data_IF_870024096951
#
_entry.id   IF_870024096951
#
_cell.length_a   1.000
_cell.length_b   1.000
_cell.length_c   1.000
_cell.angle_alpha   90.00
_cell.angle_beta   90.00
_cell.angle_gamma   90.00
#
_symmetry.space_group_name_H-M   'P 1'
#
loop_
_entity.id
_entity.type
_entity.pdbx_description
1 polymer ?
#
# COMPACT_ATOMS: atom_id res chain seq x y z
N UNK A 1 6.33 -3.57 24.87
CA UNK A 1 5.06 -3.05 24.35
C UNK A 1 4.91 -1.57 24.15
N UNK A 2 4.84 -0.78 25.33
CA UNK A 2 5.26 0.60 25.77
C UNK A 2 5.87 1.52 24.74
N UNK A 3 7.21 1.40 24.98
CA UNK A 3 8.03 1.45 24.12
C UNK A 3 7.58 1.78 22.09
N UNK A 4 7.03 0.50 21.72
CA UNK A 4 7.05 0.34 20.53
C UNK A 4 5.37 1.13 20.38
N UNK A 5 4.46 1.54 21.11
CA UNK A 5 3.29 2.40 21.34
C UNK A 5 3.53 3.55 21.41
N UNK A 6 4.51 4.16 22.31
CA UNK A 6 4.97 5.55 22.11
C UNK A 6 5.58 5.67 20.62
N UNK A 7 6.21 5.26 19.94
CA UNK A 7 6.96 5.38 18.88
C UNK A 7 5.52 5.40 17.65
N UNK A 8 4.63 4.30 17.43
CA UNK A 8 3.81 4.45 16.74
C UNK A 8 3.23 6.03 17.15
N UNK A 9 2.75 6.54 18.41
CA UNK A 9 2.09 7.64 18.70
C UNK A 9 2.61 8.79 18.30
N UNK A 10 3.95 8.58 18.31
CA UNK A 10 5.11 10.10 18.00
C UNK A 10 4.90 9.94 16.37
N UNK A 11 5.10 8.75 15.15
CA UNK A 11 4.83 8.79 14.22
C UNK A 11 3.36 9.45 14.32
N UNK A 12 2.50 8.99 14.29
CA UNK A 12 0.93 9.19 14.31
C UNK A 12 0.61 10.32 14.33
N UNK A 13 1.38 11.22 15.32
CA UNK A 13 1.61 13.02 16.04
C UNK A 13 2.21 13.69 14.42
N UNK A 14 3.14 12.88 13.71
CA UNK A 14 4.43 13.29 12.90
C UNK A 14 3.31 14.32 11.97
N UNK A 15 2.88 15.82 12.38
CA UNK A 15 1.81 16.21 11.48
C UNK A 15 1.94 16.57 10.14
N UNK A 16 2.98 15.98 9.75
CA UNK A 16 3.26 16.10 8.11
C UNK A 16 2.98 15.08 7.67
N UNK A 17 2.84 13.69 7.96
CA UNK A 17 2.64 12.18 7.04
C UNK A 17 0.75 12.58 7.14
N UNK A 18 -0.05 12.67 8.80
CA UNK A 18 -1.43 12.44 7.94
C UNK A 18 -1.54 13.65 7.43
N UNK A 19 -1.38 14.65 7.25
CA UNK A 19 -1.53 15.53 6.08
C UNK A 19 -1.29 16.29 4.91
N UNK A 20 -0.28 15.10 4.45
CA UNK A 20 0.02 14.43 3.46
C UNK A 20 -1.23 13.74 2.58
N UNK A 21 -1.26 12.88 3.88
CA UNK A 21 -2.55 11.88 3.28
C UNK A 21 -3.97 12.91 3.42
N UNK A 22 -4.15 13.45 4.21
CA UNK A 22 -5.52 14.15 4.09
C UNK A 22 -5.92 15.40 3.09
N UNK A 23 -4.38 15.88 2.62
CA UNK A 23 -4.55 16.75 1.65
C UNK A 23 -4.64 16.30 0.35
N UNK A 24 -3.94 15.09 0.16
CA UNK A 24 -3.60 14.16 -1.22
C UNK A 24 -5.74 13.55 -1.27
N UNK A 25 -6.40 13.43 -0.81
CA UNK A 25 -7.36 13.16 -0.45
C UNK A 25 -8.47 13.82 -1.23
N UNK A 26 -8.39 15.30 -0.32
CA UNK A 26 -8.91 16.68 -0.68
C UNK A 26 -8.57 16.78 -2.20
N UNK A 27 -7.66 16.82 -2.53
CA UNK A 27 -7.04 17.44 -3.85
C UNK A 27 -7.53 16.65 -5.02
N UNK A 28 -7.79 15.18 -4.20
CA UNK A 28 -8.61 13.92 -5.50
C UNK A 28 -10.26 14.11 -5.09
N UNK A 29 -11.11 15.04 -4.26
CA UNK A 29 -12.64 14.95 -4.06
C UNK A 29 -12.64 16.10 -5.84
N UNK A 30 -12.23 17.33 -5.76
CA UNK A 30 -12.50 17.64 -7.45
C UNK A 30 -12.35 17.13 -8.49
N UNK A 31 -11.40 16.28 -8.94
CA UNK A 31 -10.93 15.50 -9.82
C UNK A 31 -11.87 14.26 -9.91
N UNK A 32 -12.60 13.82 -8.90
CA UNK A 32 -13.39 13.67 -8.79
C UNK A 32 -14.73 13.18 -9.08
N UNK A 33 -15.33 14.59 -8.36
CA UNK A 33 -16.23 15.21 -8.88
C UNK A 33 -16.25 16.44 -10.44
N UNK A 34 -15.24 16.27 -11.11
CA UNK A 34 -15.32 16.59 -12.45
C UNK A 34 -15.67 15.37 -13.23
N UNK A 35 -15.25 14.19 -12.84
CA UNK A 35 -15.33 12.80 -13.41
C UNK A 35 -16.80 12.55 -13.65
N UNK A 36 -17.71 12.91 -12.62
CA UNK A 36 -18.74 12.40 -11.88
C UNK A 36 -19.73 13.03 -12.76
N UNK A 37 -19.36 14.26 -13.49
CA UNK A 37 -20.19 14.88 -14.97
C UNK A 37 -19.85 14.54 -16.26
N UNK A 38 -18.82 13.86 -16.40
CA UNK A 38 -18.72 13.09 -17.77
C UNK A 38 -18.62 11.32 -17.47
N UNK A 39 -19.08 10.97 -16.78
CA UNK A 39 -18.90 9.64 -16.46
C UNK A 39 -19.58 8.72 -15.58
N UNK A 40 -20.44 7.62 -16.38
CA UNK A 40 -21.73 6.51 -15.25
C UNK A 40 -20.82 6.54 -13.96
N UNK A 41 -21.62 6.98 -13.06
CA UNK A 41 -21.77 7.06 -11.41
C UNK A 41 -20.97 5.80 -11.20
N UNK A 42 -20.89 4.27 -12.05
CA UNK A 42 -20.35 3.48 -11.24
C UNK A 42 -19.18 2.98 -11.69
N UNK A 43 -18.95 3.92 -12.65
CA UNK A 43 -17.11 3.64 -12.68
C UNK A 43 -16.47 5.07 -11.90
N UNK A 44 -16.67 5.61 -11.28
CA UNK A 44 -16.20 6.80 -10.14
C UNK A 44 -15.59 5.84 -8.59
N UNK A 45 -16.55 4.76 -8.17
CA UNK A 45 -15.23 4.35 -7.22
C UNK A 45 -14.13 3.25 -7.70
N UNK A 46 -14.55 2.89 -9.03
CA UNK A 46 -13.40 1.96 -9.63
C UNK A 46 -12.23 2.79 -9.85
N UNK A 47 -12.47 4.15 -10.47
CA UNK A 47 -11.54 5.24 -10.57
C UNK A 47 -10.71 5.46 -9.30
N UNK A 48 -11.44 5.82 -7.90
CA UNK A 48 -11.23 6.29 -7.04
C UNK A 48 -10.64 4.99 -5.98
N UNK A 49 -10.63 3.74 -6.16
CA UNK A 49 -9.67 2.68 -5.72
C UNK A 49 -8.20 2.64 -6.31
N UNK A 50 -8.19 3.05 -7.95
CA UNK A 50 -6.74 2.75 -8.42
C UNK A 50 -6.34 4.64 -7.82
N UNK A 51 -7.12 5.28 -7.75
CA UNK A 51 -6.16 6.65 -7.52
C UNK A 51 -5.77 6.58 -5.64
N UNK A 52 -6.59 5.79 -4.71
CA UNK A 52 -6.32 5.45 -3.80
C UNK A 52 -4.84 4.43 -3.32
N UNK A 53 -4.72 3.60 -4.33
CA UNK A 53 -3.63 2.82 -4.15
C UNK A 53 -2.21 3.34 -4.52
N UNK A 54 -2.26 4.47 -5.62
CA UNK A 54 -1.17 5.16 -5.94
C UNK A 54 -1.41 6.15 -4.62
N UNK A 55 -1.66 6.76 -4.11
CA UNK A 55 -1.86 7.60 -2.74
C UNK A 55 -0.69 6.55 -1.63
N UNK A 56 -1.38 5.55 -1.60
CA UNK A 56 -0.93 4.95 -0.80
C UNK A 56 0.87 4.39 -1.36
N UNK A 57 0.95 4.19 -2.16
CA UNK A 57 2.05 4.03 -2.82
C UNK A 57 3.31 4.80 -2.39
N UNK A 58 2.75 6.27 -2.85
CA UNK A 58 3.62 7.30 -2.88
C UNK A 58 3.98 7.80 -1.06
N UNK A 59 3.04 7.82 -0.45
CA UNK A 59 3.18 8.11 0.77
C UNK A 59 4.10 7.28 1.88
N UNK A 60 3.44 5.66 1.38
CA UNK A 60 4.33 4.43 1.66
C UNK A 60 5.78 4.50 1.72
N UNK A 61 6.26 4.69 0.71
CA UNK A 61 7.52 4.83 -0.16
C UNK A 61 8.01 6.65 0.43
N UNK A 62 7.53 7.35 0.40
CA UNK A 62 8.41 8.35 1.53
C UNK A 62 8.46 8.47 2.87
N UNK A 63 7.79 7.30 3.13
CA UNK A 63 7.97 7.06 4.98
C UNK A 63 9.25 6.88 5.38
N UNK A 64 9.98 5.98 4.52
CA UNK A 64 10.84 5.44 5.04
C UNK A 64 12.17 6.41 4.33
N UNK A 65 12.32 6.62 3.26
CA UNK A 65 13.21 6.71 2.30
C UNK A 65 13.44 8.35 3.26
N UNK A 66 12.42 9.08 3.59
CA UNK A 66 12.76 10.76 3.52
C UNK A 66 13.76 10.39 5.17
N UNK A 67 13.97 9.60 5.75
CA UNK A 67 14.97 9.29 6.99
C UNK A 67 16.42 9.01 6.32
N UNK A 68 16.27 8.62 5.37
CA UNK A 68 17.58 7.84 4.49
C UNK A 68 18.14 9.02 4.11
N UNK A 69 17.34 9.86 3.30
CA UNK A 69 17.47 11.07 2.38
C UNK A 69 18.29 12.62 3.44
N UNK A 70 17.73 12.67 4.69
CA UNK A 70 17.96 13.15 5.42
C UNK A 70 19.31 13.09 6.24
N UNK A 71 19.74 12.04 6.47
CA UNK A 71 20.69 11.20 7.36
C UNK A 71 20.13 10.94 8.63
N UNK A 72 18.87 11.09 9.23
CA UNK A 72 18.65 11.10 10.14
C UNK A 72 18.43 9.58 11.01
N UNK A 73 18.28 8.96 9.90
CA UNK A 73 18.61 7.29 10.14
C UNK A 73 19.86 6.85 10.88
N UNK A 74 21.02 7.39 10.67
CA UNK A 74 21.96 7.30 11.94
C UNK A 74 21.33 7.67 13.46
N UNK A 75 20.39 8.59 13.83
CA UNK A 75 20.00 9.05 14.85
C UNK A 75 18.89 8.31 15.15
N UNK A 76 18.02 7.93 14.35
CA UNK A 76 16.72 7.41 15.07
C UNK A 76 17.08 5.46 15.34
N UNK A 77 18.38 5.06 14.10
CA UNK A 77 18.53 3.30 14.44
C UNK A 77 19.77 3.57 15.68
N UNK A 78 20.39 4.51 15.95
CA UNK A 78 21.29 4.30 17.01
C UNK A 78 20.81 4.35 18.04
N UNK A 79 19.69 5.47 18.31
CA UNK A 79 18.89 5.51 19.40
C UNK A 79 18.08 4.29 20.53
N UNK A 80 17.76 4.65 21.27
CA UNK A 80 16.87 4.12 22.25
C UNK A 80 15.83 2.84 21.62
N UNK A 81 15.72 3.07 20.39
CA UNK A 81 14.58 1.99 19.67
C UNK A 81 15.33 0.96 18.75
N UNK A 82 14.68 -0.55 18.69
CA UNK A 82 15.51 -0.95 17.66
C UNK A 82 14.94 -0.76 16.33
N UNK A 83 15.65 -1.19 15.63
CA UNK A 83 15.26 -1.23 14.03
C UNK A 83 14.22 -1.99 13.55
N UNK A 84 14.50 -3.01 14.10
CA UNK A 84 12.88 -3.88 14.10
C UNK A 84 11.50 -2.88 14.78
N UNK A 85 11.72 -2.50 16.05
CA UNK A 85 10.57 -1.56 16.46
C UNK A 85 9.92 -0.47 15.67
N UNK A 86 10.61 -0.14 14.96
CA UNK A 86 11.06 1.08 13.82
C UNK A 86 10.43 0.58 12.69
N UNK A 87 10.69 -0.31 11.93
CA UNK A 87 10.17 -1.26 10.78
C UNK A 87 8.28 -1.58 11.04
N UNK A 88 8.14 -2.49 12.45
CA UNK A 88 6.95 -2.31 12.90
C UNK A 88 5.97 -0.96 13.01
N UNK A 89 6.32 0.07 13.28
CA UNK A 89 5.93 1.52 13.75
C UNK A 89 5.20 1.81 12.62
N UNK A 90 6.29 1.68 11.64
CA UNK A 90 6.19 2.16 9.67
C UNK A 90 5.18 1.14 9.36
N UNK A 91 4.72 -0.14 9.71
CA UNK A 91 3.77 -0.59 8.85
C UNK A 91 2.77 -0.44 9.72
N UNK A 92 2.86 -0.15 10.87
CA UNK A 92 1.66 0.28 11.56
C UNK A 92 1.28 1.75 11.11
N UNK A 93 2.13 2.43 10.96
CA UNK A 93 1.63 3.62 10.28
C UNK A 93 1.08 3.79 8.79
N UNK A 94 1.26 2.77 7.97
CA UNK A 94 0.54 2.44 7.07
C UNK A 94 -1.19 1.91 6.98
N UNK A 95 -1.08 1.04 8.36
CA UNK A 95 -2.50 0.93 8.49
C UNK A 95 -3.27 2.34 8.56
N UNK A 96 -2.76 3.09 9.72
CA UNK A 96 -3.77 4.41 9.44
C UNK A 96 -3.60 5.39 8.77
N UNK A 97 -3.22 5.05 8.12
CA UNK A 97 -3.01 5.91 6.26
C UNK A 97 -4.34 5.43 5.60
N UNK A 98 -4.19 3.88 5.44
CA UNK A 98 -5.33 3.03 5.14
C UNK A 98 -6.74 3.14 5.68
N UNK A 99 -6.79 3.39 6.75
CA UNK A 99 -8.23 3.47 7.39
C UNK A 99 -8.70 4.96 7.01
N UNK A 100 -7.51 6.20 7.07
CA UNK A 100 -8.31 7.01 6.21
C UNK A 100 -8.56 7.33 4.61
N UNK A 101 -7.93 6.43 3.86
CA UNK A 101 -8.33 6.32 2.30
C UNK A 101 -9.43 5.32 2.39
N UNK A 102 -9.83 4.11 3.51
CA UNK A 102 -11.23 3.08 3.37
C UNK A 102 -12.08 4.12 3.80
N UNK A 103 -12.00 5.16 4.69
CA UNK A 103 -13.23 5.79 4.95
C UNK A 103 -13.72 7.04 4.20
N UNK A 104 -12.52 7.81 2.73
CA UNK A 104 -13.07 8.25 2.06
C UNK A 104 -13.20 7.34 0.85
N UNK A 105 -13.25 6.32 0.65
CA UNK A 105 -13.73 5.29 -0.38
C UNK A 105 -15.34 5.53 0.21
N UNK A 106 -15.28 5.04 1.39
CA UNK A 106 -16.78 4.41 1.78
C UNK A 106 -17.61 6.32 1.70
N UNK A 107 -17.07 7.29 1.38
CA UNK A 107 -17.55 8.61 1.58
C UNK A 107 -17.74 8.58 -0.16
N UNK A 108 -17.08 8.14 -0.99
CA UNK A 108 -17.44 8.26 -2.79
C UNK A 108 -18.50 7.18 -2.78
N UNK A 109 -18.40 5.68 -2.28
CA UNK A 109 -19.43 4.87 -2.51
C UNK A 109 -21.19 5.49 -2.17
N UNK A 110 -20.92 6.03 -1.20
CA UNK A 110 -22.26 7.27 -0.36
C UNK A 110 -22.94 7.99 -1.39
N UNK A 111 -22.04 8.85 -1.75
CA UNK A 111 -22.15 9.81 -2.84
C UNK A 111 -22.69 9.76 -4.37
N UNK A 112 -22.11 7.84 -4.78
CA UNK A 112 -22.15 8.10 -6.01
C UNK A 112 -23.71 6.90 -5.61
N UNK A 113 -23.86 6.60 -4.45
CA UNK A 113 -25.06 5.56 -4.16
C UNK A 113 -25.14 4.48 -4.30
N UNK A 114 -24.07 4.04 -4.27
CA UNK A 114 -23.59 2.36 -4.43
C UNK A 114 -22.89 2.16 -3.01
N UNK A 115 -23.69 2.48 -2.22
CA UNK A 115 -22.79 1.91 -0.61
C UNK A 115 -23.60 0.41 0.04
N UNK A 116 -23.01 -0.16 0.31
CA UNK A 116 -23.87 -1.79 0.42
C UNK A 116 -22.88 -2.08 2.10
N UNK A 117 -23.53 -1.79 2.93
CA UNK A 117 -23.47 -1.87 4.92
C UNK A 117 -22.60 -3.50 4.29
N UNK A 118 -23.36 -4.48 4.09
CA UNK A 118 -22.74 -5.65 4.06
C UNK A 118 -21.24 -6.10 3.62
N UNK A 119 -21.07 -5.09 2.69
CA UNK A 119 -19.33 -5.51 2.12
C UNK A 119 -18.74 -4.44 2.87
N UNK A 120 -19.28 -3.30 4.10
CA UNK A 120 -18.11 -2.75 4.18
C UNK A 120 -17.20 -3.32 4.87
N UNK A 121 -16.98 -4.28 6.24
CA UNK A 121 -16.41 -5.36 6.60
C UNK A 121 -15.18 -6.00 5.70
N UNK A 122 -15.82 -6.41 5.37
CA UNK A 122 -15.22 -6.72 3.38
C UNK A 122 -13.81 -5.76 2.59
N UNK A 123 -14.63 -5.03 2.19
CA UNK A 123 -14.08 -3.44 2.28
C UNK A 123 -12.98 -3.06 3.03
N UNK A 124 -13.14 -3.14 4.19
CA UNK A 124 -11.95 -2.68 5.06
C UNK A 124 -10.89 -3.83 5.59
N UNK A 125 -11.26 -5.20 5.04
CA UNK A 125 -10.47 -6.02 5.40
C UNK A 125 -9.43 -5.73 3.88
N UNK A 126 -10.22 -5.83 2.65
CA UNK A 126 -9.52 -5.66 1.77
C UNK A 126 -8.52 -4.59 1.79
N UNK A 127 -8.50 -3.71 2.28
CA UNK A 127 -7.78 -2.24 2.00
C UNK A 127 -6.42 -2.61 2.90
N UNK A 128 -6.58 -3.53 4.27
CA UNK A 128 -5.83 -3.74 5.29
C UNK A 128 -4.81 -4.75 4.44
N UNK A 129 -5.31 -5.89 4.08
CA UNK A 129 -4.49 -7.02 3.29
C UNK A 129 -3.58 -6.30 1.94
N UNK A 130 -4.57 -4.89 1.71
CA UNK A 130 -3.81 -4.81 0.12
C UNK A 130 -2.64 -3.67 0.88
N UNK A 131 -2.76 -3.14 1.94
CA UNK A 131 -1.38 -1.94 2.94
C UNK A 131 -0.83 -2.79 3.69
N UNK A 132 -1.01 -4.10 4.01
CA UNK A 132 -0.10 -5.11 4.29
C UNK A 132 1.06 -5.30 3.87
N UNK A 133 0.42 -6.14 2.26
CA UNK A 133 1.38 -6.54 1.43
C UNK A 133 2.34 -5.68 1.05
N UNK A 134 1.77 -4.75 0.31
CA UNK A 134 2.17 -3.83 -0.34
C UNK A 134 3.20 -3.00 0.85
N UNK A 135 2.73 -2.20 1.25
CA UNK A 135 3.64 -1.80 2.61
C UNK A 135 4.97 -2.56 2.69
N UNK A 136 4.83 -3.88 3.38
CA UNK A 136 5.73 -4.44 3.63
C UNK A 136 6.46 -4.86 2.25
N UNK A 137 6.49 -4.59 0.92
CA UNK A 137 7.15 -5.08 -0.24
C UNK A 137 7.83 -3.23 -0.26
N UNK A 138 7.01 -2.37 -0.22
CA UNK A 138 7.99 -0.95 -0.40
C UNK A 138 8.91 -0.79 0.98
N UNK A 139 8.76 -1.57 2.01
CA UNK A 139 9.45 -1.19 3.10
C UNK A 139 10.84 -2.12 2.50
N UNK A 140 10.67 -3.14 2.52
CA UNK A 140 12.09 -3.86 1.85
C UNK A 140 12.42 -2.95 0.63
N UNK A 141 12.01 -2.70 -0.60
CA UNK A 141 12.96 -2.12 -1.89
C UNK A 141 13.76 -1.02 -0.62
N UNK A 142 12.66 -0.45 0.08
CA UNK A 142 13.05 0.96 0.63
C UNK A 142 14.53 0.44 1.28
N UNK A 143 14.32 -0.39 1.91
CA UNK A 143 15.94 -0.35 2.73
C UNK A 143 17.14 -1.35 1.86
N UNK A 144 16.15 -1.88 0.96
CA UNK A 144 17.64 -2.22 -0.17
C UNK A 144 18.11 -0.60 -0.89
N UNK A 145 17.03 -0.11 -1.48
CA UNK A 145 17.58 1.23 -2.21
C UNK A 145 18.06 2.67 -1.34
N UNK A 146 17.97 2.32 -0.57
CA UNK A 146 17.73 3.93 0.46
C UNK A 146 17.49 5.42 -0.24
N UNK A 147 16.53 5.26 -1.48
CA UNK A 147 16.60 6.24 -2.11
C UNK A 147 15.01 6.19 -2.44
N UNK A 148 13.79 7.50 -2.40
CA UNK A 148 12.55 7.96 -2.58
C UNK A 148 12.53 7.59 -4.20
N UNK A 149 12.82 8.21 -5.13
CA UNK A 149 12.53 8.14 -6.46
C UNK A 149 12.94 6.27 -7.14
N UNK A 150 13.84 5.44 -6.58
CA UNK A 150 14.08 4.19 -6.74
C UNK A 150 13.01 3.61 -6.24
N UNK A 151 12.67 3.73 -4.70
CA UNK A 151 11.68 2.47 -4.33
C UNK A 151 10.23 2.75 -5.17
N UNK A 152 9.90 4.18 -5.18
CA UNK A 152 8.88 4.75 -5.70
C UNK A 152 8.28 4.11 -7.60
N UNK A 153 9.48 4.54 -7.96
CA UNK A 153 9.58 3.87 -9.52
C UNK A 153 9.70 2.37 -9.73
N UNK A 154 10.37 1.32 -8.93
CA UNK A 154 10.53 0.18 -8.89
C UNK A 154 9.07 -0.34 -8.27
N UNK A 155 8.43 -0.07 -6.77
CA UNK A 155 7.20 -0.21 -6.58
C UNK A 155 6.07 0.08 -7.92
N UNK A 156 6.07 1.12 -8.19
CA UNK A 156 4.79 1.77 -9.22
C UNK A 156 5.37 0.37 -10.50
N UNK A 157 6.45 -0.23 -11.24
CA UNK A 157 6.45 -0.93 -11.76
C UNK A 157 5.94 -2.25 -11.60
N UNK A 158 6.34 -2.74 -10.36
CA UNK A 158 5.55 -4.21 -9.95
C UNK A 158 4.76 -4.10 -9.46
N UNK A 159 3.74 -3.28 -9.52
CA UNK A 159 2.62 -3.35 -8.65
C UNK A 159 1.64 -2.20 -9.12
N UNK A 160 1.50 -1.71 -10.51
CA UNK A 160 0.71 -0.86 -11.06
C UNK A 160 0.67 -1.53 -12.21
N UNK A 161 -0.15 -0.79 -13.38
CA UNK A 161 -0.53 -0.82 -14.29
C UNK A 161 0.66 -2.08 -15.72
N UNK A 162 1.77 -1.47 -15.82
CA UNK A 162 2.99 -2.02 -16.29
C UNK A 162 3.12 -3.64 -15.84
N UNK A 163 3.17 -4.21 -15.03
CA UNK A 163 3.35 -5.74 -14.99
C UNK A 163 1.82 -6.06 -15.26
N UNK A 164 0.94 -5.28 -15.06
CA UNK A 164 -0.39 -6.12 -15.14
C UNK A 164 -0.46 -6.49 -16.63
N UNK A 165 0.08 -5.31 -17.57
CA UNK A 165 -0.14 -5.65 -19.29
C UNK A 165 0.80 -6.67 -19.18
N UNK A 166 1.84 -6.72 -19.19
CA UNK A 166 2.66 -8.00 -18.89
C UNK A 166 1.99 -9.68 -18.91
N UNK A 167 1.65 -9.27 -17.64
CA UNK A 167 1.10 -10.38 -16.86
C UNK A 167 -0.32 -10.63 -17.99
N UNK A 168 -1.06 -9.77 -17.98
CA UNK A 168 -2.38 -10.05 -19.38
C UNK A 168 -1.93 -10.60 -20.34
N UNK A 169 -0.97 -10.13 -21.03
CA UNK A 169 -0.22 -10.83 -21.90
C UNK A 169 0.40 -12.00 -22.43
N UNK A 170 0.91 -12.28 -21.45
CA UNK A 170 1.55 -13.62 -20.96
C UNK A 170 0.43 -14.52 -20.28
N UNK A 171 -0.89 -14.51 -20.18
CA UNK A 171 -2.22 -15.04 -19.67
C UNK A 171 -2.53 -15.29 -20.84
N UNK A 172 -2.81 -14.84 -21.92
CA UNK A 172 -3.34 -14.60 -23.25
C UNK A 172 -2.81 -15.55 -24.92
N UNK A 173 -1.18 -15.93 -23.83
CA UNK A 173 -0.56 -16.19 -25.26
C UNK A 173 -0.92 -17.88 -24.63
N UNK A 174 0.12 -18.85 -25.49
CA UNK A 174 0.23 -20.43 -25.88
C UNK A 174 1.18 -20.72 -24.76
N UNK A 175 0.74 -20.14 -23.70
CA UNK A 175 1.76 -20.33 -22.89
C UNK A 175 1.60 -21.62 -21.74
N UNK A 176 1.95 -22.82 -20.84
CA UNK A 176 1.89 -23.50 -20.07
C UNK A 176 0.93 -23.05 -19.40
N UNK A 177 -0.08 -24.08 -18.61
CA UNK A 177 -1.85 -23.18 -17.59
C UNK A 177 -0.44 -23.19 -16.88
N UNK A 178 0.18 -24.28 -16.58
CA UNK A 178 1.53 -24.32 -15.10
C UNK A 178 1.85 -22.84 -15.00
N UNK A 179 2.68 -21.85 -16.23
CA UNK A 179 2.91 -20.94 -16.07
C UNK A 179 2.04 -19.75 -15.64
N UNK A 180 0.62 -19.94 -15.96
CA UNK A 180 -0.35 -18.90 -15.80
C UNK A 180 -1.34 -18.80 -14.51
N UNK A 181 -1.34 -20.35 -14.17
CA UNK A 181 -1.36 -20.47 -12.85
C UNK A 181 -0.51 -20.05 -11.49
N UNK A 182 1.36 -20.18 -11.61
CA UNK A 182 1.93 -18.99 -11.20
C UNK A 182 2.08 -17.79 -11.33
N UNK A 183 1.30 -17.22 -12.25
CA UNK A 183 1.28 -16.00 -12.75
C UNK A 183 0.40 -15.44 -12.04
N UNK A 184 -1.00 -16.17 -11.91
CA UNK A 184 -2.35 -16.11 -11.06
C UNK A 184 -2.13 -15.85 -9.68
N UNK A 185 -1.07 -16.20 -9.09
CA UNK A 185 -0.88 -16.31 -7.38
C UNK A 185 0.34 -15.72 -7.24
N UNK A 186 0.74 -14.76 -7.95
CA UNK A 186 1.93 -13.60 -7.62
C UNK A 186 1.06 -12.49 -7.08
N UNK A 187 1.70 -12.14 -5.66
CA UNK A 187 1.25 -11.14 -5.17
C UNK A 187 1.27 -9.82 -5.48
N UNK A 188 1.77 -9.53 -6.86
CA UNK A 188 1.48 -8.44 -7.98
C UNK A 188 0.51 -8.23 -8.69
N UNK A 189 -0.22 -10.07 -8.88
CA UNK A 189 -1.15 -9.90 -9.74
C UNK A 189 -2.32 -9.89 -9.37
N UNK A 190 -2.76 -10.44 -7.91
CA UNK A 190 -3.83 -10.53 -6.84
C UNK A 190 -3.70 -9.16 -6.30
N UNK A 191 -2.75 -8.44 -5.70
CA UNK A 191 -2.75 -7.29 -5.35
C UNK A 191 -3.47 -5.80 -6.64
N UNK A 192 -3.54 -6.03 -7.16
CA UNK A 192 -4.12 -5.37 -8.80
C UNK A 192 -5.24 -6.03 -8.50
N UNK A 193 -5.62 -6.81 -9.32
CA UNK A 193 -6.92 -7.40 -9.66
C UNK A 193 -7.94 -7.21 -8.61
N UNK A 194 -7.55 -7.75 -7.08
CA UNK A 194 -8.53 -8.04 -5.81
C UNK A 194 -8.91 -6.56 -5.28
N UNK A 195 -7.53 -5.60 -5.42
CA UNK A 195 -8.50 -4.28 -5.04
C UNK A 195 -8.76 -3.63 -5.89
N UNK A 196 -8.83 -3.52 -7.45
CA UNK A 196 -9.54 -2.99 -8.43
C UNK A 196 -10.87 -3.47 -8.50
N UNK A 197 -11.12 -4.52 -7.90
CA UNK A 197 -12.79 -5.47 -7.91
C UNK A 197 -13.20 -4.66 -5.89
N UNK A 198 -12.42 -4.06 -5.88
CA UNK A 198 -12.78 -4.26 -4.07
C UNK A 198 -13.17 -5.19 -2.97
N UNK A 199 -12.63 -6.44 -3.64
CA UNK A 199 -12.36 -7.84 -2.95
C UNK A 199 -11.60 -8.76 -3.06
N UNK A 200 -11.05 -9.41 -2.02
CA UNK A 200 -10.40 -10.98 -2.46
C UNK A 200 -11.10 -11.71 -1.95
N UNK A 201 -10.81 -12.79 -2.59
CA UNK A 201 -11.51 -14.24 -2.48
C UNK A 201 -10.60 -14.43 -0.96
N UNK A 202 -11.11 -15.53 -0.21
CA UNK A 202 -10.20 -15.91 1.03
C UNK A 202 -8.64 -16.64 0.48
N UNK A 203 -8.32 -17.67 -0.52
CA UNK A 203 -7.41 -18.05 -0.98
C UNK A 203 -6.34 -16.70 -1.63
N UNK A 204 -6.67 -15.57 -2.23
CA UNK A 204 -6.18 -14.50 -2.76
C UNK A 204 -5.76 -14.10 -1.12
N UNK A 205 -6.15 -13.83 -0.27
CA UNK A 205 -6.25 -13.51 0.93
C UNK A 205 -5.14 -13.62 1.73
N UNK A 206 -5.04 -15.57 1.91
CA UNK A 206 -4.29 -15.79 2.93
C UNK A 206 -2.74 -15.67 1.40
N UNK A 207 -2.56 -16.00 0.56
CA UNK A 207 -1.29 -15.65 -0.68
C UNK A 207 -0.86 -14.49 -0.58
N UNK A 208 -1.74 -13.35 0.08
CA UNK A 208 -1.29 -12.03 -0.06
C UNK A 208 -0.73 -11.76 1.51
N UNK A 209 -1.34 -12.35 2.21
CA UNK A 209 -0.70 -11.90 3.66
C UNK A 209 0.66 -12.92 3.89
N UNK A 210 1.10 -14.16 3.26
CA UNK A 210 1.86 -14.69 3.14
C UNK A 210 2.91 -14.01 2.66
N UNK A 211 2.87 -13.53 1.51
CA UNK A 211 4.04 -13.16 0.89
C UNK A 211 4.01 -11.66 1.97
N UNK A 212 3.14 -11.15 2.69
CA UNK A 212 3.41 -9.73 3.10
C UNK A 212 4.51 -10.33 4.61
N UNK A 213 4.18 -11.32 4.85
CA UNK A 213 4.91 -11.47 5.88
C UNK A 213 6.46 -11.54 5.53
N UNK A 214 6.79 -12.37 4.35
CA UNK A 214 7.72 -12.63 4.02
C UNK A 214 8.94 -11.84 3.73
N UNK A 215 8.21 -10.81 2.65
CA UNK A 215 8.50 -9.19 2.59
C UNK A 215 8.97 -8.48 3.59
N UNK A 216 8.15 -8.11 5.00
CA UNK A 216 8.83 -7.74 5.89
C UNK A 216 9.40 -8.39 6.99
N UNK A 217 9.60 -9.57 6.97
CA UNK A 217 10.58 -10.89 7.33
C UNK A 217 11.88 -10.55 6.96
N UNK A 218 11.94 -10.16 5.42
CA UNK A 218 13.43 -9.83 5.15
C UNK A 218 13.73 -8.10 5.16
N UNK A 219 12.72 -7.67 5.01
CA UNK A 219 12.99 -6.41 5.17
C UNK A 219 13.82 -6.06 6.56
N UNK A 220 12.78 -6.61 7.79
CA UNK A 220 13.99 -6.53 8.69
C UNK A 220 14.96 -7.42 9.33
N UNK A 221 15.38 -8.47 8.35
CA UNK A 221 16.53 -8.81 8.43
C UNK A 221 18.22 -7.74 7.60
N UNK A 222 17.31 -7.58 6.60
CA UNK A 222 18.19 -6.72 5.59
C UNK A 222 18.36 -5.18 6.24
N UNK A 223 17.37 -4.96 6.95
CA UNK A 223 17.54 -3.47 7.92
C UNK A 223 18.40 -3.80 9.41
N UNK A 224 18.75 -5.07 10.18
CA UNK A 224 19.40 -5.43 11.14
C UNK A 224 20.78 -5.32 10.69
N UNK A 225 21.16 -6.10 9.51
CA UNK A 225 22.38 -6.33 8.82
C UNK A 225 23.29 -5.53 8.41
N UNK A 226 22.48 -4.16 7.68
CA UNK A 226 22.54 -2.98 7.08
C UNK A 226 23.66 -1.88 7.98
N UNK A 227 24.82 -1.52 7.68
CA UNK A 227 25.65 -0.47 8.30
C UNK A 227 25.18 0.60 8.32
N UNK A 228 25.03 1.18 9.20
CA UNK A 228 24.27 3.02 9.07
C UNK A 228 25.34 3.75 9.63
#
# INVERSE_FOLDING_TARGET
MERVLKLITLEIKKRNFLKMATISLLALSPILLLYSKFMDKNLIPQAALRLIAFIILVISSFSLTHEFSNKTDKIIFTGIFSRTQIMISKLVSFIFVTTICFIFYEIVLIVCGTFDFKNLFGNFLTFNIYVFTIGSFILLVSVITSNFIVTGITCYILYFDLILVLFNNALGSNRSEEIKQIIRNLPFYIANMGFAKGMYTVTESIVMLGYGIVFFALACVIMNRKNI
#
